data_IF_018942475796
#
_entry.id   IF_018942475796
#
_cell.length_a   1.000
_cell.length_b   1.000
_cell.length_c   1.000
_cell.angle_alpha   90.00
_cell.angle_beta   90.00
_cell.angle_gamma   90.00
#
_symmetry.space_group_name_H-M   'P 1'
#
loop_
_entity.id
_entity.type
_entity.pdbx_description
1 polymer ?
#
# COMPACT_ATOMS: atom_id res chain seq x y z
N UNK A 1 15.25 -62.19 -4.69
CA UNK A 1 15.04 -60.92 -4.33
C UNK A 1 14.92 -60.33 -3.12
N UNK A 2 16.23 -59.72 -2.29
CA UNK A 2 16.51 -59.16 -1.23
C UNK A 2 16.07 -57.63 -1.37
N UNK A 3 15.16 -57.57 0.24
CA UNK A 3 14.31 -56.40 0.75
C UNK A 3 15.69 -55.63 1.09
N UNK A 4 15.47 -54.26 0.25
CA UNK A 4 16.61 -53.24 1.24
C UNK A 4 16.28 -53.28 2.85
N UNK A 5 17.23 -53.37 4.06
CA UNK A 5 16.87 -52.84 5.16
C UNK A 5 17.46 -51.69 5.42
N UNK A 6 16.11 -50.92 6.01
CA UNK A 6 16.18 -49.58 6.92
C UNK A 6 17.06 -49.30 7.47
N UNK A 7 17.75 -48.00 7.48
CA UNK A 7 18.98 -47.77 8.02
C UNK A 7 18.44 -47.09 9.43
N UNK A 8 19.26 -47.55 10.52
CA UNK A 8 18.90 -46.27 11.47
C UNK A 8 18.65 -45.05 12.05
N UNK A 9 19.35 -44.39 10.80
CA UNK A 9 19.35 -43.02 9.91
C UNK A 9 17.86 -43.02 9.56
N UNK A 10 17.20 -43.49 9.14
CA UNK A 10 16.21 -43.32 7.97
C UNK A 10 15.13 -43.07 8.99
N UNK A 11 14.66 -44.24 10.44
CA UNK A 11 13.89 -43.68 11.79
C UNK A 11 14.22 -42.60 12.04
N UNK A 12 15.10 -42.21 12.61
CA UNK A 12 15.59 -41.11 13.26
C UNK A 12 14.99 -39.95 12.93
N UNK A 13 14.87 -39.95 11.32
CA UNK A 13 14.35 -38.67 10.54
C UNK A 13 12.62 -38.69 10.67
N UNK A 14 11.97 -39.90 10.71
CA UNK A 14 10.63 -39.77 10.15
C UNK A 14 10.21 -40.05 12.10
N UNK A 15 11.11 -40.45 13.00
CA UNK A 15 10.87 -39.66 14.57
C UNK A 15 10.72 -37.81 14.45
N UNK A 16 12.27 -37.77 13.99
CA UNK A 16 12.04 -36.13 14.32
C UNK A 16 10.68 -35.34 13.21
N UNK A 17 10.70 -35.79 12.07
CA UNK A 17 9.48 -35.07 11.44
C UNK A 17 8.02 -35.23 12.39
N UNK A 18 7.92 -36.27 12.74
CA UNK A 18 6.58 -36.51 13.69
C UNK A 18 6.68 -35.64 15.21
N UNK A 19 7.80 -35.04 15.20
CA UNK A 19 7.75 -34.21 16.64
C UNK A 19 7.68 -32.77 16.62
N UNK A 20 7.95 -32.46 15.12
CA UNK A 20 8.00 -31.12 14.31
C UNK A 20 6.68 -30.89 14.18
N UNK A 21 5.57 -31.90 13.39
CA UNK A 21 4.36 -31.42 13.30
C UNK A 21 3.64 -31.38 14.18
N UNK A 22 4.03 -32.38 15.52
CA UNK A 22 2.53 -32.25 16.23
C UNK A 22 2.82 -30.66 17.57
N UNK A 23 4.30 -29.88 16.90
CA UNK A 23 4.68 -28.98 17.88
C UNK A 23 3.78 -27.74 17.28
N UNK A 24 3.60 -27.93 15.90
CA UNK A 24 3.51 -27.40 15.28
C UNK A 24 1.68 -26.84 15.25
N UNK A 25 1.31 -28.28 15.28
CA UNK A 25 -0.55 -28.05 16.05
C UNK A 25 -0.70 -27.64 17.36
N UNK A 26 -0.19 -27.76 18.37
CA UNK A 26 -0.27 -27.07 19.80
C UNK A 26 0.27 -25.98 20.03
N UNK A 27 0.87 -25.26 18.86
CA UNK A 27 1.20 -23.67 18.65
C UNK A 27 0.02 -22.93 17.72
N UNK A 28 -0.60 -23.79 16.81
CA UNK A 28 -1.87 -23.38 16.43
C UNK A 28 -3.42 -23.32 17.63
N UNK A 29 -3.12 -23.90 18.19
CA UNK A 29 -4.35 -23.90 19.38
C UNK A 29 -4.34 -22.67 20.49
N UNK A 30 -3.24 -22.84 20.68
CA UNK A 30 -2.45 -21.55 22.34
C UNK A 30 -2.61 -20.67 21.37
N UNK A 31 -2.93 -19.87 20.21
CA UNK A 31 -2.78 -19.12 19.29
C UNK A 31 -4.27 -18.61 19.60
N UNK A 32 -5.09 -19.35 18.91
CA UNK A 32 -6.21 -19.62 19.04
C UNK A 32 -7.13 -19.35 20.01
N UNK A 33 -6.91 -19.75 21.49
CA UNK A 33 -7.47 -19.35 22.77
C UNK A 33 -7.47 -17.83 23.37
N UNK A 34 -5.74 -17.57 23.29
CA UNK A 34 -5.41 -16.35 23.04
C UNK A 34 -5.81 -15.19 22.86
N UNK A 35 -6.47 -15.70 21.20
CA UNK A 35 -7.33 -14.33 20.55
C UNK A 35 -9.05 -14.52 21.09
N UNK A 36 -9.64 -15.31 21.88
CA UNK A 36 -11.22 -15.26 22.55
C UNK A 36 -10.86 -14.97 23.52
N UNK A 37 -9.99 -14.71 24.38
CA UNK A 37 -10.17 -14.02 25.96
C UNK A 37 -9.78 -12.67 25.65
N UNK A 38 -9.49 -11.95 24.68
CA UNK A 38 -9.13 -10.44 24.78
C UNK A 38 -10.71 -9.64 24.29
N UNK A 39 -12.04 -10.06 24.10
CA UNK A 39 -12.91 -9.38 23.69
C UNK A 39 -14.07 -9.39 24.46
N UNK A 40 -13.84 -9.37 26.17
CA UNK A 40 -14.56 -8.92 26.87
C UNK A 40 -13.94 -7.91 27.68
N UNK A 41 -13.63 -6.28 27.29
CA UNK A 41 -13.67 -5.25 28.28
C UNK A 41 -15.04 -4.57 28.27
N UNK A 42 -15.06 -4.14 29.61
CA UNK A 42 -16.85 -3.48 29.95
C UNK A 42 -16.86 -1.76 29.10
N UNK A 43 -17.83 -1.71 28.23
CA UNK A 43 -18.19 -0.51 27.41
C UNK A 43 -18.87 0.50 28.34
N UNK A 44 -17.97 1.70 28.69
CA UNK A 44 -18.50 2.69 29.34
C UNK A 44 -19.23 3.11 28.76
N UNK A 45 -20.64 4.14 28.97
CA UNK A 45 -21.84 4.37 28.37
C UNK A 45 -21.36 5.49 28.32
N UNK A 46 -21.71 5.88 26.20
CA UNK A 46 -21.94 6.64 25.78
C UNK A 46 -22.75 8.02 26.11
N UNK A 47 -22.62 9.55 26.56
CA UNK A 47 -23.44 9.91 26.35
C UNK A 47 -24.29 10.26 25.85
N UNK A 48 -25.45 10.28 25.04
CA UNK A 48 -26.27 10.50 24.04
C UNK A 48 -26.79 12.47 24.13
N UNK A 49 -26.04 12.52 22.91
CA UNK A 49 -26.31 14.02 22.47
C UNK A 49 -27.49 13.87 22.00
N UNK A 50 -28.50 14.38 22.01
CA UNK A 50 -30.16 15.03 21.84
C UNK A 50 -29.62 15.11 20.12
N UNK A 51 -29.77 14.57 19.41
CA UNK A 51 -30.38 14.52 18.10
C UNK A 51 -31.52 15.94 18.10
N UNK A 52 -31.30 17.01 17.66
CA UNK A 52 -31.76 18.09 16.92
C UNK A 52 -31.96 17.40 15.47
N UNK A 53 -33.61 17.76 14.89
CA UNK A 53 -33.66 17.39 13.72
C UNK A 53 -33.26 18.86 12.92
N UNK A 54 -32.69 18.88 12.26
CA UNK A 54 -32.78 19.68 10.96
C UNK A 54 -31.64 18.91 9.70
N UNK A 55 -32.59 18.37 9.06
CA UNK A 55 -32.49 18.10 7.22
C UNK A 55 -32.08 18.69 6.86
N UNK A 56 -30.62 19.27 5.88
CA UNK A 56 -30.70 20.23 5.23
C UNK A 56 -30.57 19.15 3.43
N UNK A 57 -31.87 19.87 2.92
CA UNK A 57 -31.88 19.10 2.14
C UNK A 57 -30.73 18.86 0.76
N UNK A 58 -30.37 17.43 0.80
CA UNK A 58 -29.04 17.19 -0.42
C UNK A 58 -29.93 17.82 -1.48
N UNK A 59 -28.43 18.91 -1.85
CA UNK A 59 -28.24 19.38 -2.67
C UNK A 59 -27.56 18.52 -4.17
N UNK A 60 -28.34 18.01 -5.06
CA UNK A 60 -28.17 17.43 -6.20
C UNK A 60 -26.50 17.58 -6.80
N UNK A 61 -25.59 16.59 -6.36
CA UNK A 61 -24.04 16.52 -6.49
C UNK A 61 -23.54 17.12 -8.08
N UNK A 62 -23.25 17.93 -8.08
CA UNK A 62 -23.27 18.40 -9.32
C UNK A 62 -22.66 17.56 -10.32
N UNK A 63 -23.16 17.51 -11.17
CA UNK A 63 -22.38 16.10 -12.26
C UNK A 63 -21.57 16.75 -12.73
N UNK A 64 -20.82 15.50 -12.50
CA UNK A 64 -18.70 15.97 -13.18
C UNK A 64 -19.15 16.83 -15.20
N UNK A 65 -18.74 17.83 -15.26
CA UNK A 65 -19.36 18.18 -16.29
C UNK A 65 -18.88 16.91 -17.91
N UNK A 66 -19.79 16.67 -18.15
CA UNK A 66 -19.53 15.56 -19.57
C UNK A 66 -18.30 15.89 -20.19
N UNK A 67 -17.29 15.38 -20.18
CA UNK A 67 -16.12 15.21 -21.35
C UNK A 67 -16.74 15.34 -22.81
N UNK A 68 -15.78 16.15 -23.33
CA UNK A 68 -16.36 16.28 -24.69
C UNK A 68 -15.95 14.68 -25.46
N UNK A 69 -17.16 14.35 -26.58
CA UNK A 69 -16.39 13.17 -26.93
C UNK A 69 -15.44 13.31 -28.53
N UNK A 70 -14.46 12.66 -27.78
CA UNK A 70 -12.88 12.64 -28.81
C UNK A 70 -11.72 12.38 -27.57
N UNK A 71 -11.96 13.04 -26.31
CA UNK A 71 -10.67 12.76 -25.51
C UNK A 71 -10.35 11.46 -24.95
N UNK A 72 -9.37 11.03 -25.31
CA UNK A 72 -8.87 9.35 -24.71
C UNK A 72 -8.64 10.16 -22.95
N UNK A 73 -9.54 8.63 -22.37
CA UNK A 73 -10.11 8.84 -20.94
C UNK A 73 -8.65 8.97 -20.20
N UNK A 74 -8.49 10.06 -18.93
CA UNK A 74 -7.70 10.12 -18.61
C UNK A 74 -7.58 9.87 -17.53
N UNK A 75 -7.38 9.15 -16.26
CA UNK A 75 -7.17 8.17 -15.32
C UNK A 75 -6.77 9.03 -14.19
N UNK A 76 -6.71 9.41 -12.98
CA UNK A 76 -5.76 10.04 -12.23
C UNK A 76 -6.09 9.59 -10.74
N UNK A 77 -4.80 8.69 -10.41
CA UNK A 77 -4.45 8.56 -8.69
C UNK A 77 -3.56 9.42 -7.94
N UNK A 78 -3.64 9.50 -6.77
CA UNK A 78 -2.74 10.71 -5.78
C UNK A 78 -2.59 9.65 -4.25
N UNK A 79 -1.46 9.89 -4.08
CA UNK A 79 -1.02 9.37 -3.00
C UNK A 79 -0.55 10.78 -1.70
N UNK A 80 -1.26 10.93 -0.86
CA UNK A 80 -1.17 12.50 -0.10
C UNK A 80 -0.05 11.79 0.91
N UNK A 81 0.97 12.73 1.41
CA UNK A 81 1.35 12.38 3.13
C UNK A 81 2.40 11.64 2.86
N UNK A 82 2.80 10.71 2.27
CA UNK A 82 3.77 9.78 1.78
C UNK A 82 4.99 9.98 2.41
N UNK A 83 5.82 9.08 3.16
CA UNK A 83 6.50 9.84 4.38
C UNK A 83 8.24 9.65 3.56
N UNK A 84 8.09 10.18 2.31
CA UNK A 84 9.70 10.40 2.04
C UNK A 84 9.88 11.99 1.40
N UNK A 85 11.16 11.98 1.23
CA UNK A 85 11.26 13.30 0.45
C UNK A 85 11.13 13.65 -0.98
N UNK A 86 10.01 14.77 -1.43
CA UNK A 86 9.65 14.36 -2.86
C UNK A 86 10.91 14.67 -3.82
N UNK A 87 12.39 15.19 -3.76
CA UNK A 87 13.48 14.90 -4.21
C UNK A 87 13.42 13.62 -4.39
N UNK A 88 13.79 12.33 -3.22
CA UNK A 88 13.87 10.99 -3.84
C UNK A 88 13.04 10.29 -4.42
N UNK A 89 11.41 11.22 -4.56
CA UNK A 89 10.30 10.48 -5.53
C UNK A 89 10.65 10.87 -6.65
N UNK A 90 10.91 11.75 -7.30
CA UNK A 90 11.64 12.39 -8.32
C UNK A 90 12.41 11.83 -9.23
N UNK A 91 13.62 10.93 -8.72
CA UNK A 91 14.44 9.88 -9.13
C UNK A 91 13.53 9.34 -10.03
N UNK A 92 12.65 8.43 -9.36
CA UNK A 92 11.77 6.81 -9.40
C UNK A 92 10.86 7.71 -10.83
N UNK A 93 10.22 8.52 -10.33
CA UNK A 93 9.42 9.04 -11.52
C UNK A 93 10.22 9.71 -12.80
N UNK A 94 11.22 9.76 -12.76
CA UNK A 94 12.24 9.95 -13.94
C UNK A 94 12.33 8.46 -15.02
N UNK A 95 12.42 7.26 -14.10
CA UNK A 95 12.55 5.85 -14.52
C UNK A 95 11.31 5.82 -15.30
N UNK A 96 10.12 6.09 -14.65
CA UNK A 96 8.73 5.79 -14.87
C UNK A 96 8.19 6.84 -16.07
N UNK A 97 8.06 7.63 -16.16
CA UNK A 97 7.62 8.54 -17.00
C UNK A 97 7.69 8.33 -18.47
N UNK A 98 6.30 8.06 -19.33
CA UNK A 98 6.12 7.97 -20.42
C UNK A 98 6.44 6.20 -21.10
N UNK A 99 5.85 5.40 -20.01
CA UNK A 99 6.59 4.11 -20.25
C UNK A 99 4.92 3.70 -19.99
N UNK A 100 4.68 2.03 -20.65
CA UNK A 100 3.65 1.61 -20.28
C UNK A 100 3.57 1.15 -19.20
N UNK A 101 2.33 0.79 -18.72
CA UNK A 101 2.30 0.08 -17.26
C UNK A 101 2.93 -1.35 -17.10
N UNK A 102 3.28 -2.08 -18.19
CA UNK A 102 3.78 -3.23 -18.05
C UNK A 102 5.23 -3.08 -17.21
N UNK A 103 5.53 -2.29 -18.46
CA UNK A 103 7.29 -1.97 -17.87
C UNK A 103 7.80 -1.05 -16.85
N UNK A 104 6.57 -0.39 -16.23
CA UNK A 104 6.50 0.64 -15.12
C UNK A 104 6.62 -0.46 -13.90
N UNK A 105 5.97 -1.52 -13.98
CA UNK A 105 5.72 -2.28 -12.91
C UNK A 105 6.96 -3.18 -13.00
N UNK A 106 7.52 -3.78 -13.99
CA UNK A 106 8.97 -4.05 -14.51
C UNK A 106 10.35 -3.39 -13.42
N UNK A 107 10.01 -2.54 -14.16
CA UNK A 107 11.21 -1.21 -13.75
C UNK A 107 10.86 -0.90 -11.80
N UNK A 108 10.11 -0.66 -11.16
CA UNK A 108 9.59 -0.26 -10.25
C UNK A 108 10.16 -1.43 -8.71
N UNK A 109 9.62 -2.70 -9.93
CA UNK A 109 10.30 -4.41 -8.69
C UNK A 109 11.79 -4.34 -8.53
N UNK A 110 12.69 -4.08 -10.03
CA UNK A 110 13.71 -3.87 -9.60
C UNK A 110 14.21 -2.65 -9.02
N UNK A 111 13.73 -1.56 -8.80
CA UNK A 111 14.40 -0.29 -7.81
C UNK A 111 14.71 -0.79 -6.72
N UNK A 112 15.77 -0.32 -5.95
CA UNK A 112 16.41 -0.55 -4.71
C UNK A 112 15.82 0.48 -3.82
N UNK A 113 15.32 1.43 -4.13
CA UNK A 113 14.72 2.88 -3.42
C UNK A 113 13.82 2.54 -2.60
N UNK A 114 13.40 2.48 -1.13
CA UNK A 114 11.87 2.27 -0.81
C UNK A 114 10.62 2.75 -1.29
N UNK A 115 10.98 4.25 -1.85
CA UNK A 115 9.88 4.80 -2.74
C UNK A 115 9.40 4.24 -3.73
N UNK A 116 9.80 3.40 -4.42
CA UNK A 116 9.52 2.51 -5.41
C UNK A 116 8.00 1.90 -5.15
N UNK A 117 8.11 1.14 -4.03
CA UNK A 117 7.23 0.26 -3.43
C UNK A 117 5.97 1.50 -2.83
N UNK A 118 6.34 2.87 -3.01
CA UNK A 118 4.93 3.76 -2.74
C UNK A 118 4.15 3.74 -4.00
N UNK A 119 5.20 4.12 -5.25
CA UNK A 119 4.55 4.30 -6.33
C UNK A 119 4.37 2.87 -7.05
N UNK A 120 4.83 1.57 -6.72
CA UNK A 120 4.14 0.44 -7.54
C UNK A 120 2.58 0.77 -6.93
N UNK A 121 1.65 0.41 -5.51
CA UNK A 121 1.16 0.98 -4.93
C UNK A 121 -0.12 1.67 -5.55
N UNK A 122 0.11 2.71 -6.04
CA UNK A 122 -0.25 3.94 -6.61
C UNK A 122 -0.83 3.43 -8.08
N UNK A 123 0.77 3.11 -8.90
CA UNK A 123 0.42 2.73 -10.38
C UNK A 123 -1.17 1.46 -10.24
N UNK A 124 -0.71 0.69 -9.12
CA UNK A 124 -1.92 -0.28 -9.21
C UNK A 124 -3.07 0.19 -9.06
N UNK A 125 -3.53 1.26 -8.16
CA UNK A 125 -4.85 1.70 -7.91
C UNK A 125 -5.00 2.28 -8.83
N UNK A 126 -4.02 2.98 -9.53
CA UNK A 126 -4.13 3.84 -10.88
C UNK A 126 -4.86 3.00 -11.84
N UNK A 127 -4.30 1.60 -12.35
CA UNK A 127 -4.69 0.55 -13.09
C UNK A 127 -6.14 0.28 -12.50
N UNK A 128 -6.18 -0.37 -11.18
CA UNK A 128 -7.35 -0.43 -11.20
C UNK A 128 -8.83 0.34 -10.86
N UNK A 129 -8.55 1.63 -10.69
CA UNK A 129 -9.64 2.92 -10.92
C UNK A 129 -9.91 2.89 -12.60
N UNK A 130 -8.39 2.65 -13.72
CA UNK A 130 -8.98 2.63 -14.78
C UNK A 130 -9.93 1.21 -15.09
N UNK A 131 -9.84 0.55 -14.82
CA UNK A 131 -10.54 -1.01 -15.25
C UNK A 131 -11.68 -0.67 -14.55
N UNK A 132 -11.91 0.13 -13.19
CA UNK A 132 -13.38 -0.20 -12.78
C UNK A 132 -14.05 0.84 -13.12
N UNK A 133 -13.68 2.04 -13.50
CA UNK A 133 -14.50 3.46 -13.65
C UNK A 133 -14.65 3.82 -15.20
N UNK A 134 -13.91 3.12 -16.42
CA UNK A 134 -13.74 3.78 -17.27
C UNK A 134 -13.26 2.35 -18.36
N UNK A 135 -13.53 0.86 -17.92
CA UNK A 135 -13.49 -0.49 -18.46
C UNK A 135 -12.20 -0.50 -19.31
N UNK A 136 -11.07 0.24 -19.26
CA UNK A 136 -9.94 -0.17 -19.99
C UNK A 136 -9.05 -1.57 -19.48
N UNK A 137 -8.47 -1.69 -20.29
CA UNK A 137 -7.94 -2.88 -19.91
C UNK A 137 -6.02 -2.28 -19.70
N UNK A 138 -5.66 -3.00 -18.32
CA UNK A 138 -4.57 -2.40 -17.60
C UNK A 138 -3.18 -2.84 -18.60
N UNK A 139 -3.20 -3.36 -19.31
CA UNK A 139 -1.85 -3.73 -20.56
C UNK A 139 -1.76 -2.54 -21.26
N UNK A 140 -2.73 -2.26 -21.66
CA UNK A 140 -3.25 -0.98 -22.65
C UNK A 140 -2.55 0.24 -22.80
N UNK A 141 -2.34 0.62 -21.22
CA UNK A 141 -2.32 1.88 -20.46
C UNK A 141 -0.80 2.30 -20.83
N UNK A 142 -0.72 3.88 -20.74
CA UNK A 142 0.45 4.48 -20.69
C UNK A 142 0.48 5.47 -19.41
N UNK A 143 1.85 5.56 -18.76
CA UNK A 143 1.81 6.60 -18.04
C UNK A 143 2.26 7.96 -18.63
N UNK A 144 1.18 9.05 -18.86
CA UNK A 144 1.24 10.16 -19.32
C UNK A 144 1.98 11.48 -18.68
N UNK A 145 1.67 11.19 -17.02
CA UNK A 145 2.57 12.26 -16.15
C UNK A 145 2.77 11.40 -14.99
N UNK A 146 3.91 11.85 -14.47
CA UNK A 146 4.20 11.66 -13.05
C UNK A 146 4.70 12.74 -12.11
N UNK A 147 4.48 13.02 -11.18
CA UNK A 147 4.72 13.94 -10.05
C UNK A 147 4.83 13.87 -8.99
N UNK A 148 5.84 14.32 -8.19
CA UNK A 148 6.29 14.29 -6.98
C UNK A 148 6.48 15.64 -6.58
N UNK A 149 5.23 16.28 -5.67
CA UNK A 149 5.47 17.40 -4.66
C UNK A 149 5.75 17.14 -3.26
N UNK A 150 6.13 18.66 -2.59
CA UNK A 150 6.41 18.71 -1.41
C UNK A 150 5.60 18.93 -0.57
N UNK A 151 5.19 17.93 0.49
CA UNK A 151 4.16 18.05 1.33
C UNK A 151 4.88 18.47 3.14
N UNK A 152 3.60 18.62 3.92
CA UNK A 152 4.00 19.21 5.13
C UNK A 152 5.29 18.89 5.93
N UNK A 153 6.20 19.63 6.23
CA UNK A 153 7.19 18.87 7.24
C UNK A 153 7.03 18.50 8.41
N UNK A 154 7.23 17.74 9.16
CA UNK A 154 7.35 17.70 10.88
C UNK A 154 8.43 17.85 11.53
N UNK A 155 8.56 19.09 11.94
CA UNK A 155 9.77 19.68 12.50
C UNK A 155 9.65 18.69 13.74
N UNK A 156 10.96 18.31 13.99
CA UNK A 156 11.46 17.62 15.15
C UNK A 156 12.46 18.13 15.57
N UNK A 157 13.69 17.63 16.96
CA UNK A 157 14.80 17.67 17.72
C UNK A 157 14.77 16.76 17.76
N UNK A 158 16.60 16.27 17.94
CA UNK A 158 17.81 15.49 18.83
C UNK A 158 17.77 16.12 19.88
N UNK A 159 17.81 16.14 20.64
CA UNK A 159 18.83 16.33 22.22
C UNK A 159 20.10 16.10 21.61
N UNK A 160 21.27 17.12 22.36
CA UNK A 160 22.69 17.18 21.65
C UNK A 160 23.54 17.14 23.14
N UNK A 161 24.50 17.33 23.38
CA UNK A 161 25.27 17.57 24.61
C UNK A 161 25.06 18.42 24.99
N UNK A 162 25.40 19.04 26.49
CA UNK A 162 24.98 20.92 26.87
C UNK A 162 24.05 21.03 26.92
N UNK A 163 23.09 20.49 26.88
CA UNK A 163 21.57 21.14 26.35
C UNK A 163 20.88 21.81 25.21
N UNK A 164 22.18 21.30 23.82
CA UNK A 164 21.78 21.38 22.71
C UNK A 164 20.97 20.57 21.79
N UNK A 165 20.01 20.93 21.10
CA UNK A 165 18.92 20.91 19.97
C UNK A 165 19.58 21.02 18.43
N UNK A 166 19.50 19.75 17.89
CA UNK A 166 19.38 19.57 16.97
C UNK A 166 18.18 19.48 15.95
N UNK A 167 18.07 20.43 15.35
CA UNK A 167 16.53 20.12 14.25
C UNK A 167 16.10 18.93 13.21
N UNK A 168 15.83 17.99 13.21
CA UNK A 168 15.12 16.76 12.42
C UNK A 168 13.55 17.51 11.57
N UNK A 169 13.98 17.46 10.24
CA UNK A 169 12.75 17.25 9.38
C UNK A 169 12.43 16.32 8.84
N UNK A 170 11.36 16.01 9.21
CA UNK A 170 10.64 14.63 8.49
C UNK A 170 9.42 14.98 7.72
N UNK A 171 10.39 14.77 6.16
CA UNK A 171 9.46 15.56 4.63
C UNK A 171 8.67 14.35 4.11
N UNK A 172 7.66 14.96 3.74
CA UNK A 172 6.73 14.48 3.43
C UNK A 172 6.73 14.80 1.81
N UNK A 173 5.92 13.83 1.14
CA UNK A 173 5.73 14.01 -0.50
C UNK A 173 4.16 13.72 -0.69
N UNK A 174 3.38 14.18 -2.30
CA UNK A 174 2.47 14.04 -2.23
C UNK A 174 2.98 13.48 -4.10
N UNK A 175 2.58 12.22 -3.90
CA UNK A 175 2.50 11.12 -5.69
C UNK A 175 1.44 11.45 -6.36
N UNK A 176 1.04 11.85 -7.63
CA UNK A 176 0.50 11.81 -8.50
C UNK A 176 1.09 10.89 -9.75
N UNK A 177 -0.19 10.21 -10.32
CA UNK A 177 -0.12 9.36 -11.57
C UNK A 177 -0.89 9.64 -12.55
N UNK A 178 -0.69 10.22 -13.99
CA UNK A 178 -2.00 10.43 -15.01
C UNK A 178 -1.68 9.01 -15.78
N UNK A 179 -2.44 8.13 -16.19
CA UNK A 179 -2.80 7.16 -17.09
C UNK A 179 -3.37 7.18 -18.22
N UNK A 180 -3.78 6.97 -19.51
CA UNK A 180 -3.85 6.73 -20.63
C UNK A 180 -3.73 5.86 -20.93
N UNK A 181 -5.24 5.38 -22.11
CA UNK A 181 -4.71 4.62 -23.16
C UNK A 181 -3.84 4.59 -24.14
N UNK A 182 -3.32 3.76 -24.85
CA UNK A 182 -1.59 3.51 -25.41
C UNK A 182 -2.76 4.14 -27.02
N UNK A 183 -2.17 4.91 -27.57
CA UNK A 183 -2.58 5.14 -28.93
C UNK A 183 -1.80 4.05 -29.86
#
# INVERSE_FOLDING_TARGET
>A
MAEPKKTKKDEAAEEAAAVEATVAEEQVEETAEAKAEETEAPKKPRRTRKKAEDAPAEEPKAAKPARAPGEAPVVRAHAKYVRTSARKARLVCDHIRGKSVVDARAILAHTPRHVAQDWQKLLESAVANAEHNHELIGEELRINSVTADEGPTLKRFRPGAMGRASAIRKRTSHLSITLTPKE
#
